data_IF_547392803991
#
_entry.id   IF_547392803991
#
_cell.length_a   1.000
_cell.length_b   1.000
_cell.length_c   1.000
_cell.angle_alpha   90.00
_cell.angle_beta   90.00
_cell.angle_gamma   90.00
#
_symmetry.space_group_name_H-M   'P 1'
#
loop_
_entity.id
_entity.type
_entity.pdbx_description
1 polymer ?
#
# COMPACT_ATOMS: atom_id res chain seq x y z
N UNK A 1 -11.28 -20.64 -14.23
CA UNK A 1 -12.22 -19.10 -13.81
C UNK A 1 -11.00 -18.52 -12.93
N UNK A 2 -10.60 -17.19 -13.64
CA UNK A 2 -9.51 -16.12 -13.33
C UNK A 2 -10.37 -15.31 -12.16
N UNK A 3 -9.80 -15.47 -11.21
CA UNK A 3 -10.60 -14.73 -9.98
C UNK A 3 -9.95 -13.10 -10.40
N UNK A 4 -10.17 -12.47 -10.87
CA UNK A 4 -10.16 -11.18 -10.78
C UNK A 4 -10.37 -10.57 -8.91
N UNK A 5 -9.07 -9.92 -8.49
CA UNK A 5 -9.17 -9.33 -7.43
C UNK A 5 -10.29 -7.98 -7.59
N UNK A 6 -11.15 -8.07 -6.41
CA UNK A 6 -12.24 -6.79 -6.78
C UNK A 6 -11.50 -5.58 -6.75
N UNK A 7 -10.09 -5.42 -6.63
CA UNK A 7 -9.83 -3.85 -6.36
C UNK A 7 -9.67 -3.42 -5.00
N UNK A 8 -9.97 -4.11 -4.32
CA UNK A 8 -9.91 -3.79 -2.53
C UNK A 8 -8.59 -3.53 -1.99
N UNK A 9 -7.55 -4.38 -2.42
CA UNK A 9 -6.66 -4.58 -2.31
C UNK A 9 -5.74 -3.44 -1.38
N UNK A 10 -5.79 -2.57 -2.19
CA UNK A 10 -4.57 -1.41 -1.86
C UNK A 10 -5.58 -0.22 -0.90
N UNK A 11 -6.99 -0.16 -1.54
CA UNK A 11 -7.93 0.26 -0.74
C UNK A 11 -7.94 0.21 0.95
N UNK A 12 -7.75 -0.93 1.26
CA UNK A 12 -7.87 -1.52 2.34
C UNK A 12 -6.73 -1.40 3.32
N UNK A 13 -5.53 -1.51 2.20
CA UNK A 13 -4.17 -1.37 2.75
C UNK A 13 -3.93 0.39 3.11
N UNK A 14 -4.66 1.03 2.19
CA UNK A 14 -4.13 2.46 2.68
C UNK A 14 -4.99 2.91 3.75
N UNK A 15 -6.59 2.35 4.22
CA UNK A 15 -7.14 2.34 5.31
C UNK A 15 -6.25 2.45 6.86
N UNK A 16 -5.76 1.26 6.20
CA UNK A 16 -4.99 0.48 7.85
C UNK A 16 -4.05 1.21 8.06
N UNK A 17 -3.14 1.88 6.83
CA UNK A 17 -1.97 2.90 6.99
C UNK A 17 -2.66 4.05 7.38
N UNK A 18 -3.56 4.67 7.16
CA UNK A 18 -3.44 5.62 7.66
C UNK A 18 -4.19 5.66 9.26
N UNK A 19 -4.70 4.83 9.45
CA UNK A 19 -5.35 4.60 11.05
C UNK A 19 -4.26 4.25 12.15
N UNK A 20 -3.13 3.96 11.28
CA UNK A 20 -1.99 3.55 12.46
C UNK A 20 -0.81 4.69 12.33
N UNK A 21 -1.48 6.13 11.80
CA UNK A 21 -0.45 7.04 11.61
C UNK A 21 0.34 7.03 10.61
N UNK A 22 0.97 6.08 9.70
CA UNK A 22 1.73 5.21 8.81
C UNK A 22 1.35 6.06 7.53
N UNK A 23 2.72 6.01 6.55
CA UNK A 23 2.41 6.53 4.84
C UNK A 23 2.83 5.96 4.18
N UNK A 24 1.91 6.02 3.48
CA UNK A 24 1.71 5.24 1.87
C UNK A 24 2.17 6.19 0.94
N UNK A 25 3.25 5.86 0.04
CA UNK A 25 3.43 6.18 -1.63
C UNK A 25 3.42 5.25 -2.15
N UNK A 26 3.92 5.33 -3.55
CA UNK A 26 3.85 4.78 -4.41
C UNK A 26 4.73 5.26 -5.75
N UNK A 27 5.39 4.23 -6.14
CA UNK A 27 6.09 4.77 -7.65
C UNK A 27 5.88 4.11 -8.45
N UNK A 28 5.40 4.49 -10.02
CA UNK A 28 4.89 3.69 -10.93
C UNK A 28 5.71 3.93 -12.21
N UNK A 29 6.53 3.33 -13.47
CA UNK A 29 7.16 3.47 -14.67
C UNK A 29 6.48 2.51 -15.70
N UNK A 30 5.76 3.17 -16.73
CA UNK A 30 5.08 2.01 -17.55
C UNK A 30 6.27 1.08 -18.31
N UNK A 31 5.98 -0.29 -18.22
CA UNK A 31 7.24 -1.20 -18.31
C UNK A 31 8.02 -1.42 -17.87
N UNK A 32 8.38 -0.63 -16.64
CA UNK A 32 9.41 -1.48 -15.38
C UNK A 32 8.59 -1.78 -14.13
N UNK A 33 7.83 -0.98 -13.81
CA UNK A 33 6.49 -2.24 -12.76
C UNK A 33 6.29 -0.93 -11.73
N UNK A 34 5.63 -1.04 -10.74
CA UNK A 34 5.17 -0.11 -9.66
C UNK A 34 5.59 -0.23 -8.26
N UNK A 35 6.47 0.18 -7.52
CA UNK A 35 6.91 0.23 -6.57
C UNK A 35 5.66 0.59 -5.00
N UNK A 36 5.59 0.06 -4.00
CA UNK A 36 4.51 0.50 -3.13
C UNK A 36 5.51 0.51 -1.81
N UNK A 37 5.50 1.99 -1.52
CA UNK A 37 6.09 2.27 0.17
C UNK A 37 5.43 2.43 1.18
N UNK A 38 5.36 2.17 2.40
CA UNK A 38 5.06 1.74 3.74
C UNK A 38 5.91 2.58 4.27
N UNK A 39 5.72 3.86 5.35
CA UNK A 39 6.70 4.00 6.33
C UNK A 39 5.71 4.12 7.64
N UNK A 40 6.33 3.24 8.71
CA UNK A 40 5.87 3.36 10.12
C UNK A 40 7.17 3.98 10.76
N UNK A 41 6.47 4.48 12.24
CA UNK A 41 6.95 5.07 13.42
C UNK A 41 7.52 3.94 14.02
N UNK A 42 8.70 3.84 13.96
CA UNK A 42 9.12 2.78 15.09
C UNK A 42 9.31 3.48 16.60
N UNK A 43 7.87 3.35 17.23
CA UNK A 43 7.97 3.50 18.46
C UNK A 43 8.35 2.24 19.18
N UNK A 44 9.93 2.11 19.76
CA UNK A 44 10.48 1.59 20.18
C UNK A 44 10.25 1.64 21.48
N UNK A 45 9.54 0.99 22.44
CA UNK A 45 9.93 0.97 24.14
C UNK A 45 10.43 -0.68 24.38
#
# INVERSE_FOLDING_TARGET
>A
MVFRGTGIGLALVKKIVDLIKGKISLTSEFGKGTSVFLDFENNGM
#
